data_IF_323180513236
#
_entry.id   IF_323180513236
#
_cell.length_a   1.000
_cell.length_b   1.000
_cell.length_c   1.000
_cell.angle_alpha   90.00
_cell.angle_beta   90.00
_cell.angle_gamma   90.00
#
_symmetry.space_group_name_H-M   'P 1'
#
loop_
_entity.id
_entity.type
_entity.pdbx_description
1 polymer ?
#
# COMPACT_ATOMS: atom_id res chain seq x y z
N UNK A 1 -26.53 20.33 -18.34
CA UNK A 1 -25.49 20.84 -17.22
C UNK A 1 -24.15 20.98 -18.53
N UNK A 2 -22.81 21.76 -18.08
CA UNK A 2 -21.75 21.87 -18.50
C UNK A 2 -21.35 21.67 -18.18
N UNK A 3 -20.10 20.40 -18.34
CA UNK A 3 -18.75 20.23 -17.86
C UNK A 3 -17.81 20.11 -18.71
N UNK A 4 -16.24 21.20 -18.25
CA UNK A 4 -15.35 22.19 -19.07
C UNK A 4 -15.74 22.47 -20.40
N UNK A 5 -16.86 23.06 -20.25
CA UNK A 5 -17.89 23.88 -21.47
C UNK A 5 -18.53 22.71 -22.11
N UNK A 6 -18.46 21.12 -22.25
CA UNK A 6 -18.73 20.28 -22.99
C UNK A 6 -20.61 20.00 -22.35
N UNK A 7 -21.92 20.14 -22.99
CA UNK A 7 -22.99 20.22 -22.39
C UNK A 7 -22.80 18.74 -22.75
N UNK A 8 -23.93 18.43 -21.19
CA UNK A 8 -24.21 17.37 -20.38
C UNK A 8 -25.48 17.16 -20.70
N UNK A 9 -25.85 16.46 -21.23
CA UNK A 9 -27.78 15.49 -20.77
C UNK A 9 -27.46 15.11 -19.49
N UNK A 10 -28.73 15.47 -18.98
CA UNK A 10 -28.94 14.21 -17.09
C UNK A 10 -30.33 14.09 -17.41
N UNK A 11 -30.04 12.65 -17.17
CA UNK A 11 -31.14 11.88 -17.57
C UNK A 11 -31.22 10.88 -16.05
N UNK A 12 -32.31 10.93 -14.94
CA UNK A 12 -32.38 10.71 -13.77
C UNK A 12 -31.86 11.06 -12.72
N UNK A 13 -31.47 10.16 -11.83
CA UNK A 13 -31.08 10.69 -10.56
C UNK A 13 -29.23 9.99 -11.17
N UNK A 14 -28.44 10.96 -11.66
CA UNK A 14 -26.83 10.63 -11.02
C UNK A 14 -26.10 11.63 -11.10
N UNK A 15 -24.88 11.77 -10.18
CA UNK A 15 -24.08 12.74 -9.88
C UNK A 15 -23.27 12.72 -10.91
N UNK A 16 -22.18 14.27 -10.55
CA UNK A 16 -21.57 15.19 -11.54
C UNK A 16 -20.63 13.88 -11.95
N UNK A 17 -19.94 13.10 -11.14
CA UNK A 17 -18.85 12.34 -11.41
C UNK A 17 -19.12 11.80 -13.19
N UNK A 18 -20.80 10.73 -12.61
CA UNK A 18 -21.22 10.13 -13.61
C UNK A 18 -21.55 10.49 -14.83
N UNK A 19 -22.33 12.11 -14.81
CA UNK A 19 -22.22 12.80 -16.12
C UNK A 19 -21.00 12.78 -16.63
N UNK A 20 -20.08 13.14 -15.93
CA UNK A 20 -18.72 13.89 -16.65
C UNK A 20 -18.32 11.98 -17.16
N UNK A 21 -18.18 11.66 -16.96
CA UNK A 21 -17.62 9.66 -17.25
C UNK A 21 -18.80 9.66 -18.84
N UNK A 22 -19.94 9.77 -19.12
CA UNK A 22 -20.60 10.29 -20.26
C UNK A 22 -20.18 10.50 -21.55
N UNK A 23 -18.86 11.88 -20.94
CA UNK A 23 -18.62 12.99 -22.43
C UNK A 23 -16.80 12.18 -21.93
N UNK A 24 -16.70 11.24 -21.46
CA UNK A 24 -15.08 11.59 -21.12
C UNK A 24 -13.87 11.64 -20.44
N UNK A 25 -14.38 12.97 -19.56
CA UNK A 25 -13.74 13.76 -18.35
C UNK A 25 -13.42 12.47 -17.39
N UNK A 26 -12.09 12.77 -16.86
CA UNK A 26 -11.70 11.67 -16.17
C UNK A 26 -12.02 12.82 -14.77
N UNK A 27 -12.42 12.47 -14.17
CA UNK A 27 -12.75 12.96 -12.23
C UNK A 27 -11.69 12.21 -11.64
N UNK A 28 -10.47 12.60 -10.95
CA UNK A 28 -9.97 11.55 -10.03
C UNK A 28 -11.08 11.12 -8.67
N UNK A 29 -10.95 9.75 -8.23
CA UNK A 29 -12.06 9.50 -7.08
C UNK A 29 -11.05 8.15 -6.30
N UNK A 30 -11.22 8.72 -4.91
CA UNK A 30 -10.46 7.47 -4.03
C UNK A 30 -10.94 7.01 -3.16
N UNK A 31 -12.39 7.50 -2.61
CA UNK A 31 -13.27 6.60 -1.87
C UNK A 31 -14.69 6.36 -2.40
N UNK A 32 -14.38 6.72 -3.74
CA UNK A 32 -15.66 6.36 -5.01
C UNK A 32 -15.48 5.26 -5.39
N UNK A 33 -16.29 3.89 -5.32
CA UNK A 33 -16.56 2.49 -6.12
C UNK A 33 -17.55 2.32 -6.87
N UNK A 34 -17.65 2.26 -8.01
CA UNK A 34 -19.34 1.58 -8.58
C UNK A 34 -19.75 1.10 -8.05
N UNK A 35 -21.25 0.90 -7.65
CA UNK A 35 -22.36 -0.48 -7.05
C UNK A 35 -22.42 0.38 -5.46
N UNK A 36 -21.26 1.30 -5.09
CA UNK A 36 -21.11 1.36 -3.45
C UNK A 36 -21.98 2.73 -3.45
N UNK A 37 -22.94 3.25 -2.31
CA UNK A 37 -23.13 4.11 -2.11
C UNK A 37 -22.09 5.56 -2.04
N UNK A 38 -22.18 6.83 -2.68
CA UNK A 38 -21.16 7.73 -2.85
C UNK A 38 -20.75 8.22 -1.45
N UNK A 39 -20.07 8.97 -0.93
CA UNK A 39 -19.54 9.40 0.67
C UNK A 39 -19.32 10.89 0.36
N UNK A 40 -18.48 11.38 -0.89
CA UNK A 40 -17.38 12.34 -1.24
C UNK A 40 -16.93 12.98 0.19
N UNK A 41 -16.12 11.98 0.99
CA UNK A 41 -15.87 12.45 2.18
C UNK A 41 -14.05 12.49 2.25
N UNK A 42 -13.65 11.77 1.20
CA UNK A 42 -11.80 12.33 1.07
C UNK A 42 -11.54 13.21 0.24
N UNK A 43 -12.64 14.31 -0.55
CA UNK A 43 -12.15 15.13 -1.44
C UNK A 43 -11.64 15.36 -2.59
N UNK A 44 -10.62 14.24 -3.10
CA UNK A 44 -10.08 13.71 -3.98
C UNK A 44 -11.13 13.94 -5.44
N UNK A 45 -12.38 13.74 -5.03
CA UNK A 45 -13.23 14.08 -6.60
C UNK A 45 -13.67 15.21 -6.43
N UNK A 46 -12.65 16.49 -5.72
CA UNK A 46 -13.36 17.93 -5.64
C UNK A 46 -13.84 18.73 -6.81
N UNK A 47 -14.48 19.39 -7.40
CA UNK A 47 -14.58 20.48 -9.09
C UNK A 47 -15.11 21.81 -8.20
N UNK A 48 -15.19 22.43 -9.23
CA UNK A 48 -16.00 23.99 -9.09
C UNK A 48 -17.18 23.84 -10.04
N UNK A 49 -18.09 24.62 -9.65
CA UNK A 49 -19.16 24.55 -9.96
C UNK A 49 -19.31 26.45 -10.54
N UNK A 50 -18.67 26.67 -11.90
CA UNK A 50 -18.50 28.36 -12.00
C UNK A 50 -19.68 29.33 -11.70
N UNK A 51 -20.49 28.47 -12.05
CA UNK A 51 -22.18 29.39 -11.83
C UNK A 51 -22.27 29.77 -10.12
N UNK A 52 -21.73 29.22 -9.18
CA UNK A 52 -21.75 29.65 -7.93
C UNK A 52 -20.18 29.87 -7.17
N UNK A 53 -19.39 29.39 -7.57
CA UNK A 53 -17.95 29.86 -7.16
C UNK A 53 -17.70 28.36 -5.84
N UNK A 54 -18.79 27.38 -5.92
CA UNK A 54 -18.46 26.59 -4.90
C UNK A 54 -17.85 25.56 -5.62
N UNK A 55 -17.32 24.96 -4.08
CA UNK A 55 -16.13 23.54 -4.62
C UNK A 55 -17.33 22.56 -3.85
N UNK A 56 -17.35 21.48 -4.85
CA UNK A 56 -18.23 20.02 -4.94
C UNK A 56 -17.42 18.97 -4.53
N UNK A 57 -17.75 17.92 -4.14
CA UNK A 57 -17.33 16.53 -4.01
C UNK A 57 -18.17 16.07 -5.40
N UNK A 58 -17.58 15.86 -6.64
CA UNK A 58 -18.20 15.19 -7.65
C UNK A 58 -19.15 13.67 -7.43
N UNK A 59 -18.39 12.60 -7.05
CA UNK A 59 -18.77 11.90 -6.72
C UNK A 59 -19.95 11.70 -5.89
N UNK A 60 -20.38 12.49 -5.26
CA UNK A 60 -21.68 12.40 -4.35
C UNK A 60 -22.85 13.64 -4.33
N UNK A 61 -22.60 14.66 -5.55
CA UNK A 61 -23.09 15.82 -5.53
C UNK A 61 -24.42 15.45 -6.54
N UNK A 62 -25.39 15.10 -6.55
CA UNK A 62 -26.66 15.13 -8.19
C UNK A 62 -26.47 16.04 -8.81
N UNK A 63 -26.19 15.81 -10.15
CA UNK A 63 -26.06 16.59 -11.10
C UNK A 63 -27.49 17.24 -11.50
N UNK A 64 -27.00 18.62 -12.04
CA UNK A 64 -28.64 19.86 -11.95
C UNK A 64 -28.09 20.57 -13.34
N UNK A 65 -29.07 20.55 -13.88
CA UNK A 65 -29.08 21.01 -15.66
C UNK A 65 -28.53 22.49 -15.56
N UNK A 66 -28.83 23.66 -14.51
CA UNK A 66 -28.02 24.50 -13.98
C UNK A 66 -26.52 24.75 -14.15
N UNK A 67 -25.93 23.55 -13.24
CA UNK A 67 -24.67 23.84 -13.35
C UNK A 67 -24.04 23.48 -14.17
N UNK A 68 -22.88 24.19 -13.96
CA UNK A 68 -21.27 24.75 -15.00
C UNK A 68 -19.85 23.79 -14.47
N UNK A 69 -19.79 22.81 -14.45
CA UNK A 69 -18.61 22.14 -13.85
C UNK A 69 -17.26 22.68 -14.45
N UNK A 70 -16.18 23.13 -13.51
CA UNK A 70 -15.11 23.00 -14.15
C UNK A 70 -14.19 21.99 -13.19
N UNK A 71 -13.79 21.26 -13.90
CA UNK A 71 -13.11 20.20 -13.03
C UNK A 71 -11.20 20.57 -13.08
N UNK A 72 -10.85 20.91 -13.84
CA UNK A 72 -9.20 21.41 -13.68
C UNK A 72 -9.36 22.87 -13.43
N UNK A 73 -10.23 23.86 -12.42
CA UNK A 73 -9.85 25.35 -12.09
C UNK A 73 -8.84 24.84 -11.29
N UNK A 74 -7.74 26.18 -10.97
CA UNK A 74 -7.14 26.29 -10.26
C UNK A 74 -7.35 25.82 -8.69
N UNK A 75 -8.57 26.12 -7.94
CA UNK A 75 -9.09 26.07 -6.80
C UNK A 75 -9.45 24.38 -6.28
N UNK A 76 -9.76 24.09 -7.93
CA UNK A 76 -10.37 22.45 -7.34
C UNK A 76 -9.26 21.71 -7.50
N UNK A 77 -8.16 22.06 -8.28
CA UNK A 77 -6.91 21.58 -8.18
C UNK A 77 -5.96 21.48 -7.02
N UNK A 78 -6.39 22.78 -6.50
CA UNK A 78 -5.86 22.76 -5.14
C UNK A 78 -6.28 21.94 -4.26
N UNK A 79 -7.49 22.14 -3.92
CA UNK A 79 -8.15 21.20 -2.95
C UNK A 79 -8.15 19.82 -3.18
N UNK A 80 -8.25 19.29 -4.09
CA UNK A 80 -7.61 18.05 -4.50
C UNK A 80 -6.17 17.58 -3.89
N UNK A 81 -5.33 18.64 -3.96
CA UNK A 81 -4.02 18.39 -3.88
C UNK A 81 -4.01 18.62 -1.96
N UNK A 82 -4.63 19.56 -1.27
CA UNK A 82 -4.70 19.32 -0.28
C UNK A 82 -5.33 18.21 0.45
N UNK A 83 -6.46 17.23 -0.02
CA UNK A 83 -7.42 16.85 0.34
C UNK A 83 -6.41 15.14 0.35
N UNK A 84 -5.14 14.85 -0.57
CA UNK A 84 -4.68 14.48 -0.78
C UNK A 84 -3.54 14.41 0.34
N UNK A 85 -2.59 15.49 0.69
CA UNK A 85 -2.05 15.61 1.09
C UNK A 85 -2.54 15.68 3.09
N UNK A 86 -3.47 15.79 3.05
CA UNK A 86 -4.53 16.18 4.49
C UNK A 86 -4.23 14.16 4.95
N UNK A 87 -5.12 12.95 3.62
CA UNK A 87 -4.84 11.99 4.24
C UNK A 87 -3.26 11.59 4.11
N UNK A 88 -2.26 11.78 3.43
CA UNK A 88 -1.06 11.94 3.67
C UNK A 88 -0.28 12.23 5.06
N UNK A 89 -1.08 13.05 6.01
CA UNK A 89 -0.24 13.65 7.39
C UNK A 89 -0.20 12.43 8.47
N UNK A 90 -1.43 11.85 8.72
CA UNK A 90 -1.50 10.41 9.31
C UNK A 90 -0.96 9.08 8.84
N UNK A 91 -0.21 9.27 7.51
CA UNK A 91 0.02 7.93 6.70
C UNK A 91 1.29 7.94 6.30
N UNK A 92 1.87 6.77 6.93
CA UNK A 92 3.55 7.36 6.77
C UNK A 92 3.92 6.98 5.25
N UNK A 93 3.19 6.39 4.13
CA UNK A 93 3.75 6.64 3.24
C UNK A 93 5.17 5.72 2.50
N UNK A 94 5.46 4.88 3.66
CA UNK A 94 6.25 3.70 3.25
C UNK A 94 5.97 2.81 2.33
N UNK A 95 6.06 3.23 1.21
CA UNK A 95 5.45 2.70 -0.22
C UNK A 95 6.32 1.64 -0.33
N UNK A 96 7.87 1.78 -0.10
CA UNK A 96 9.09 0.95 -0.18
C UNK A 96 9.52 0.33 0.84
N UNK A 97 10.03 -0.76 0.93
CA UNK A 97 10.83 -0.81 2.55
C UNK A 97 12.04 -0.44 2.21
N UNK A 98 12.60 0.16 3.32
CA UNK A 98 14.07 0.43 3.53
C UNK A 98 15.38 -0.05 2.57
N UNK A 99 14.96 -1.83 3.33
CA UNK A 99 15.74 -2.99 2.51
C UNK A 99 15.96 -2.65 0.93
N UNK A 100 15.02 -2.44 0.40
CA UNK A 100 14.20 -2.62 -0.74
C UNK A 100 15.12 -0.80 -1.93
N UNK A 101 14.55 -0.17 -1.34
CA UNK A 101 15.47 1.43 -1.62
C UNK A 101 16.88 1.74 -1.20
N UNK A 102 17.62 0.43 -0.62
CA UNK A 102 19.27 0.16 -0.48
C UNK A 102 19.95 -0.96 -1.47
N UNK A 103 18.61 -1.49 -2.46
CA UNK A 103 19.29 -2.33 -2.41
C UNK A 103 19.93 -1.97 -4.26
N UNK A 104 21.16 -1.91 -4.38
CA UNK A 104 21.91 -1.27 -5.53
C UNK A 104 20.87 -2.37 -6.94
N UNK A 105 20.61 -3.48 -6.41
CA UNK A 105 20.30 -4.24 -7.77
C UNK A 105 18.72 -3.88 -8.28
N UNK A 106 17.98 -3.58 -7.10
CA UNK A 106 16.96 -3.18 -6.66
C UNK A 106 16.00 -4.47 -6.44
N UNK A 107 16.38 -5.06 -5.65
CA UNK A 107 15.57 -6.71 -5.43
C UNK A 107 14.67 -6.38 -4.29
N UNK A 108 13.13 -6.81 -4.65
CA UNK A 108 12.48 -6.84 -4.25
C UNK A 108 12.45 -7.02 -2.95
N UNK A 109 13.21 -6.83 -1.87
CA UNK A 109 13.66 -7.62 -0.93
C UNK A 109 12.78 -8.32 -0.17
N UNK A 110 11.46 -7.29 0.41
CA UNK A 110 10.28 -8.12 1.22
C UNK A 110 9.76 -9.39 0.75
N UNK A 111 9.65 -9.63 -0.62
CA UNK A 111 9.31 -10.30 -1.37
C UNK A 111 10.02 -12.29 -1.21
N UNK A 112 10.93 -11.39 -1.41
CA UNK A 112 12.23 -12.65 -1.90
C UNK A 112 12.34 -12.85 0.11
N UNK A 113 12.10 -12.63 1.04
CA UNK A 113 11.79 -12.61 2.64
C UNK A 113 10.77 -13.35 2.52
N UNK A 114 9.81 -13.17 2.02
CA UNK A 114 8.27 -13.87 2.16
C UNK A 114 8.15 -15.19 1.68
N UNK A 115 9.13 -14.80 0.05
CA UNK A 115 8.91 -16.48 -0.24
C UNK A 115 10.06 -17.85 0.39
N UNK A 116 10.96 -17.01 1.00
CA UNK A 116 12.44 -17.88 1.79
C UNK A 116 11.24 -18.43 3.03
N UNK A 117 11.04 -17.27 3.87
CA UNK A 117 9.91 -17.93 4.86
C UNK A 117 9.11 -18.92 4.92
N UNK A 118 8.11 -18.66 3.66
CA UNK A 118 7.01 -19.57 3.18
C UNK A 118 7.59 -20.92 2.93
N UNK A 119 9.02 -21.39 2.52
CA UNK A 119 9.86 -21.89 1.88
C UNK A 119 8.83 -22.12 0.33
N UNK A 120 9.14 -21.46 -0.69
CA UNK A 120 8.60 -20.70 -1.94
C UNK A 120 10.07 -20.80 -2.53
N UNK A 121 10.61 -22.07 -2.49
CA UNK A 121 12.23 -22.14 -3.00
C UNK A 121 12.11 -21.40 -4.25
N UNK A 122 11.80 -21.83 -5.07
CA UNK A 122 11.73 -21.71 -6.99
C UNK A 122 11.35 -20.24 -7.11
N UNK A 123 10.30 -20.04 -6.25
CA UNK A 123 10.41 -18.26 -6.72
C UNK A 123 11.72 -17.63 -5.44
N UNK A 124 11.84 -17.62 -4.93
CA UNK A 124 13.11 -17.34 -4.21
C UNK A 124 14.80 -17.52 -5.00
N UNK A 125 14.92 -18.55 -5.42
CA UNK A 125 16.07 -18.73 -6.63
C UNK A 125 15.53 -18.15 -7.60
N UNK A 126 14.53 -17.88 -8.04
CA UNK A 126 14.09 -17.13 -9.79
C UNK A 126 14.32 -15.63 -8.78
N UNK A 127 14.30 -14.79 -8.13
CA UNK A 127 14.21 -13.78 -7.34
C UNK A 127 15.36 -13.20 -7.38
N UNK A 128 16.29 -14.19 -6.78
CA UNK A 128 18.20 -13.91 -6.52
C UNK A 128 18.32 -13.63 -7.95
N UNK A 129 18.01 -14.65 -8.69
CA UNK A 129 18.82 -14.71 -9.93
C UNK A 129 18.73 -13.29 -10.91
N UNK A 130 17.34 -13.25 -11.03
CA UNK A 130 16.76 -12.14 -11.64
C UNK A 130 17.75 -10.33 -11.36
N UNK A 131 17.73 -10.30 -9.69
CA UNK A 131 18.56 -9.42 -9.23
C UNK A 131 19.97 -9.66 -8.82
N UNK A 132 20.79 -9.51 -9.97
CA UNK A 132 22.49 -9.84 -9.43
C UNK A 132 23.00 -9.45 -7.88
N UNK A 133 23.97 -10.22 -7.44
CA UNK A 133 24.17 -9.64 -6.12
C UNK A 133 25.59 -8.42 -6.47
N UNK A 134 25.11 -7.05 -6.44
CA UNK A 134 26.31 -5.85 -6.81
C UNK A 134 26.74 -5.26 -5.83
N UNK A 135 26.35 -5.43 -4.72
CA UNK A 135 26.75 -4.53 -3.52
C UNK A 135 28.18 -5.13 -2.93
N UNK A 136 28.54 -6.40 -3.53
CA UNK A 136 29.75 -6.61 -2.75
C UNK A 136 29.36 -7.40 -1.28
N UNK A 137 30.41 -7.05 -0.49
CA UNK A 137 30.28 -7.33 1.01
C UNK A 137 29.66 -5.84 2.00
N UNK A 138 29.63 -4.89 0.99
CA UNK A 138 28.55 -3.59 1.46
C UNK A 138 27.13 -3.69 2.25
N UNK A 139 26.52 -4.67 1.99
CA UNK A 139 25.07 -4.95 2.64
C UNK A 139 24.53 -4.14 2.90
N UNK A 140 23.85 -2.89 2.16
CA UNK A 140 23.53 -1.66 2.23
C UNK A 140 21.85 -1.74 2.54
N UNK A 141 21.20 -3.05 2.32
CA UNK A 141 19.61 -3.72 2.41
C UNK A 141 19.63 -4.55 3.94
N UNK A 142 20.91 -4.55 5.06
CA UNK A 142 20.94 -4.71 6.22
C UNK A 142 21.14 -3.13 6.81
N UNK A 143 22.01 -2.44 6.09
CA UNK A 143 22.20 -1.82 7.27
C UNK A 143 21.16 -0.62 7.46
N UNK A 144 20.13 -0.34 6.22
CA UNK A 144 18.11 -0.22 6.30
C UNK A 144 18.14 -0.58 6.72
N UNK A 145 18.18 -1.94 7.64
CA UNK A 145 17.22 -2.74 7.63
C UNK A 145 16.13 -1.82 9.28
N UNK A 146 15.02 -1.89 9.30
CA UNK A 146 14.90 -1.37 10.53
C UNK A 146 14.16 -2.20 12.12
N UNK A 147 14.76 -3.56 11.29
CA UNK A 147 15.13 -4.23 12.92
C UNK A 147 16.32 -4.03 13.42
N UNK A 148 17.85 -3.60 12.55
CA UNK A 148 18.42 -3.38 13.32
C UNK A 148 18.44 -2.86 14.43
N UNK A 149 17.45 -2.15 15.04
CA UNK A 149 17.86 -1.02 16.40
C UNK A 149 16.46 -2.67 17.61
N UNK A 150 16.48 -3.41 17.10
CA UNK A 150 16.20 -4.59 18.16
C UNK A 150 16.33 -5.74 17.61
N UNK A 151 18.05 -6.12 17.97
CA UNK A 151 18.80 -7.24 18.28
C UNK A 151 19.27 -7.73 16.62
N UNK A 152 19.37 -6.82 15.73
CA UNK A 152 20.27 -6.80 14.30
C UNK A 152 19.46 -7.31 13.30
N UNK A 153 20.17 -6.69 11.99
CA UNK A 153 18.99 -7.00 10.99
C UNK A 153 18.63 -8.23 10.52
N UNK A 154 18.17 -8.19 9.70
CA UNK A 154 17.92 -9.64 8.80
C UNK A 154 18.93 -9.89 7.83
N UNK A 155 19.99 -11.17 8.02
CA UNK A 155 20.87 -11.51 6.62
C UNK A 155 20.64 -11.56 5.63
N UNK A 156 19.82 -10.48 4.87
CA UNK A 156 19.30 -10.26 3.67
C UNK A 156 20.24 -10.50 2.59
N UNK A 157 21.39 -10.00 2.72
CA UNK A 157 22.48 -9.78 2.12
C UNK A 157 22.99 -11.76 1.74
N UNK A 158 23.69 -12.02 2.49
CA UNK A 158 23.86 -13.50 2.98
C UNK A 158 22.75 -13.92 2.09
N UNK A 159 21.47 -14.23 2.48
CA UNK A 159 20.57 -15.13 1.87
C UNK A 159 20.04 -15.09 0.42
N UNK A 160 20.22 -13.80 0.11
CA UNK A 160 20.38 -13.01 -1.66
C UNK A 160 21.64 -13.84 -2.04
N UNK A 161 22.83 -13.89 -1.45
CA UNK A 161 23.84 -14.29 -1.86
C UNK A 161 23.88 -16.26 -2.36
N UNK A 162 23.43 -16.66 -1.17
CA UNK A 162 23.26 -18.11 -0.87
C UNK A 162 22.12 -18.85 -2.17
N UNK A 163 21.07 -18.16 -2.44
CA UNK A 163 19.88 -18.28 -3.18
C UNK A 163 20.64 -18.12 -4.55
N UNK A 164 20.91 -17.24 -5.03
CA UNK A 164 22.05 -16.78 -6.07
C UNK A 164 23.35 -17.80 -6.83
N UNK A 165 23.58 -18.49 -5.49
CA UNK A 165 24.88 -19.44 -5.73
C UNK A 165 26.08 -19.06 -6.10
N UNK A 166 26.20 -17.28 -5.29
CA UNK A 166 27.35 -16.37 -5.59
C UNK A 166 27.93 -16.13 -4.06
N UNK A 167 29.15 -17.35 -3.65
CA UNK A 167 29.37 -17.28 -2.93
C UNK A 167 30.38 -15.96 -2.48
N UNK A 168 31.27 -15.60 -3.79
CA UNK A 168 31.97 -13.90 -3.26
C UNK A 168 31.53 -13.04 -4.87
N UNK A 169 31.27 -11.92 -4.61
CA UNK A 169 30.98 -11.30 -5.58
C UNK A 169 31.50 -10.46 -6.66
N UNK A 170 31.49 -10.63 -8.13
CA UNK A 170 32.11 -9.97 -9.28
C UNK A 170 31.11 -9.04 -9.30
N UNK A 171 31.40 -7.51 -9.19
CA UNK A 171 30.31 -6.39 -9.43
C UNK A 171 30.06 -6.78 -10.59
N UNK A 172 28.66 -6.26 -10.95
CA UNK A 172 28.01 -6.08 -12.25
C UNK A 172 28.81 -5.08 -13.49
N UNK A 173 28.93 -5.70 -14.60
CA UNK A 173 29.36 -5.46 -16.14
C UNK A 173 28.51 -4.28 -15.97
N UNK A 174 27.19 -3.82 -15.67
CA UNK A 174 26.49 -2.83 -15.62
C UNK A 174 25.73 -2.66 -14.38
N UNK A 175 25.46 -1.32 -14.41
CA UNK A 175 24.37 -0.75 -13.44
C UNK A 175 22.72 -0.58 -14.20
N UNK A 176 21.56 -1.66 -13.55
CA UNK A 176 20.77 -1.57 -13.82
C UNK A 176 19.96 -0.21 -13.99
N UNK A 177 19.23 0.09 -14.70
CA UNK A 177 18.44 1.76 -14.85
C UNK A 177 17.72 2.09 -13.65
N UNK A 178 18.08 3.13 -12.99
CA UNK A 178 17.07 3.35 -11.97
C UNK A 178 15.79 3.33 -12.63
N UNK A 179 14.79 2.75 -11.61
CA UNK A 179 13.40 2.27 -11.66
C UNK A 179 13.12 4.01 -11.89
N UNK A 180 11.82 4.26 -12.50
CA UNK A 180 11.46 5.52 -12.77
C UNK A 180 10.79 5.86 -10.88
N UNK A 181 11.24 7.41 -11.30
CA UNK A 181 10.19 7.95 -9.58
C UNK A 181 9.37 8.32 -9.13
N UNK A 182 8.51 6.91 -9.29
CA UNK A 182 7.12 7.58 -8.33
C UNK A 182 6.97 8.11 -7.14
N UNK A 183 5.87 9.00 -6.54
CA UNK A 183 5.95 9.21 -5.32
C UNK A 183 6.59 8.84 -3.80
N UNK A 184 7.59 9.34 -3.38
CA UNK A 184 8.55 9.24 -2.41
C UNK A 184 8.01 9.84 -1.70
N UNK A 185 7.40 9.36 -0.06
CA UNK A 185 7.31 10.11 0.98
C UNK A 185 8.78 9.76 2.05
N UNK A 186 9.26 11.19 2.22
CA UNK A 186 10.39 10.93 3.52
C UNK A 186 10.24 9.81 4.55
N UNK A 187 10.93 8.97 4.23
CA UNK A 187 10.62 7.92 5.87
C UNK A 187 11.26 8.30 6.41
N UNK A 188 10.14 8.03 7.58
CA UNK A 188 10.49 8.46 8.91
C UNK A 188 10.72 7.62 9.56
N UNK A 189 11.39 7.39 10.55
CA UNK A 189 12.07 6.47 11.74
C UNK A 189 10.90 5.75 12.40
N UNK A 190 10.50 4.48 12.43
CA UNK A 190 9.63 4.23 13.37
C UNK A 190 9.65 4.39 15.26
N UNK A 191 8.71 4.39 15.54
CA UNK A 191 9.08 4.43 16.96
C UNK A 191 9.66 3.19 17.71
N UNK A 192 10.14 2.86 18.44
CA UNK A 192 10.66 1.67 19.32
C UNK A 192 10.16 1.01 19.58
N UNK A 193 8.69 1.56 20.14
CA UNK A 193 7.45 0.57 20.37
C UNK A 193 6.95 0.12 19.12
N UNK A 194 6.65 0.41 18.32
CA UNK A 194 6.00 0.22 16.90
C UNK A 194 7.27 -1.17 16.37
N UNK A 195 8.22 -0.76 16.49
CA UNK A 195 9.22 -1.46 16.02
C UNK A 195 9.26 -2.79 17.11
N UNK A 196 8.84 -2.94 18.62
CA UNK A 196 8.93 -3.79 19.36
C UNK A 196 7.71 -4.94 19.06
N UNK A 197 6.66 -3.89 18.82
CA UNK A 197 5.04 -5.11 18.59
C UNK A 197 5.38 -5.41 17.04
N UNK A 198 5.97 -5.02 16.24
CA UNK A 198 6.61 -5.50 14.56
C UNK A 198 7.35 -7.04 14.84
N UNK A 199 8.32 -6.65 16.23
CA UNK A 199 9.55 -8.25 16.30
C UNK A 199 8.72 -8.77 17.07
N UNK A 200 7.18 -8.61 18.59
CA UNK A 200 6.70 -9.97 18.58
C UNK A 200 6.64 -10.46 17.90
N UNK A 201 5.45 -10.20 16.51
CA UNK A 201 5.43 -11.04 15.48
C UNK A 201 5.93 -11.90 14.81
N UNK A 202 7.19 -11.54 14.58
CA UNK A 202 8.44 -12.34 13.82
C UNK A 202 9.35 -12.92 14.68
N UNK A 203 9.13 -13.05 16.11
CA UNK A 203 10.39 -14.13 16.84
C UNK A 203 11.55 -13.02 17.18
N UNK A 204 12.46 -13.45 18.34
CA UNK A 204 13.07 -12.53 18.72
C UNK A 204 14.82 -13.48 18.20
N UNK A 205 14.74 -14.74 18.47
CA UNK A 205 15.80 -15.67 18.59
C UNK A 205 16.92 -15.49 17.11
N UNK A 206 18.29 -14.90 17.35
CA UNK A 206 19.35 -14.92 16.22
C UNK A 206 19.84 -16.30 16.40
N UNK A 207 20.12 -17.22 15.27
CA UNK A 207 21.18 -18.27 15.20
C UNK A 207 22.51 -17.23 15.49
N UNK A 208 23.19 -17.35 16.21
CA UNK A 208 24.61 -16.87 16.45
C UNK A 208 25.59 -18.34 15.84
N UNK A 209 26.61 -17.76 15.05
CA UNK A 209 27.49 -18.47 14.38
C UNK A 209 27.12 -19.55 13.20
N UNK A 210 26.32 -19.35 12.31
CA UNK A 210 26.06 -19.76 11.21
C UNK A 210 27.53 -19.11 9.81
N UNK A 211 27.84 -20.23 9.40
CA UNK A 211 28.85 -20.21 8.69
C UNK A 211 28.24 -20.02 7.23
N UNK A 212 28.11 -18.72 6.52
CA UNK A 212 27.03 -18.76 4.99
C UNK A 212 27.44 -19.81 4.01
N UNK A 213 28.35 -20.80 4.42
CA UNK A 213 28.75 -21.86 3.53
C UNK A 213 27.94 -23.12 4.04
N UNK A 214 27.64 -22.96 4.99
CA UNK A 214 26.87 -24.30 6.30
C UNK A 214 24.91 -24.04 6.06
N UNK A 215 25.05 -22.71 5.20
CA UNK A 215 23.15 -22.12 5.67
C UNK A 215 22.26 -23.21 4.59
N UNK A 216 21.32 -23.97 5.33
CA UNK A 216 20.24 -25.03 5.15
C UNK A 216 19.27 -23.80 4.65
N UNK A 217 18.04 -24.71 4.15
CA UNK A 217 16.92 -24.54 3.62
C UNK A 217 16.21 -23.63 5.21
N UNK A 218 16.35 -24.30 6.15
CA UNK A 218 15.40 -24.59 7.78
C UNK A 218 16.11 -23.22 8.65
N UNK A 219 17.93 -23.00 8.02
CA UNK A 219 17.90 -21.74 8.08
C UNK A 219 17.78 -20.39 7.53
N UNK A 220 17.80 -20.69 6.48
CA UNK A 220 17.32 -19.78 5.76
C UNK A 220 15.78 -18.86 5.97
N UNK A 221 15.17 -20.19 5.95
CA UNK A 221 13.44 -19.96 6.16
C UNK A 221 13.41 -19.12 7.91
N UNK A 222 13.88 -19.92 8.59
CA UNK A 222 14.07 -18.76 9.90
C UNK A 222 14.32 -17.50 10.12
N UNK A 223 15.85 -17.00 9.28
CA UNK A 223 16.46 -15.86 9.40
C UNK A 223 15.53 -14.94 8.53
N UNK A 224 14.75 -15.13 7.57
CA UNK A 224 14.06 -14.74 6.68
C UNK A 224 12.54 -14.48 7.46
N UNK A 225 11.95 -15.56 8.53
CA UNK A 225 11.02 -15.11 8.40
C UNK A 225 11.18 -14.07 10.12
N UNK A 226 12.11 -13.84 10.63
CA UNK A 226 12.30 -12.61 11.13
C UNK A 226 12.44 -11.05 10.75
N UNK A 227 11.83 -11.20 9.69
CA UNK A 227 11.52 -10.24 8.82
C UNK A 227 10.39 -9.18 9.51
N UNK A 228 10.60 -7.98 9.73
CA UNK A 228 9.32 -6.96 10.39
C UNK A 228 8.37 -7.11 9.38
N UNK A 229 8.05 -7.21 8.33
CA UNK A 229 7.29 -7.06 6.97
C UNK A 229 6.98 -5.25 7.21
N UNK A 230 7.69 -4.32 7.70
CA UNK A 230 7.66 -2.96 7.47
C UNK A 230 7.21 -2.30 6.48
N UNK A 231 7.44 -2.96 5.11
CA UNK A 231 6.81 -2.27 3.92
C UNK A 231 5.34 -2.21 3.66
N UNK A 232 4.95 -1.56 2.96
CA UNK A 232 3.09 -1.54 2.20
C UNK A 232 3.70 -2.48 1.04
N UNK A 233 2.37 -3.52 1.61
CA UNK A 233 1.90 -5.05 0.91
C UNK A 233 1.50 -4.63 -0.62
N UNK A 234 1.03 -3.23 -0.88
CA UNK A 234 0.47 -2.71 -2.10
C UNK A 234 0.99 -2.25 -2.55
N UNK A 235 2.81 -1.99 -3.03
CA UNK A 235 3.92 -1.34 -3.68
C UNK A 235 3.66 -0.44 -5.19
N UNK A 236 2.82 -1.69 -5.68
CA UNK A 236 2.78 -1.64 -7.26
C UNK A 236 1.06 -0.67 -7.66
N UNK A 237 0.38 -0.86 -7.15
CA UNK A 237 -1.27 -0.85 -7.51
C UNK A 237 -1.51 0.02 -6.08
N UNK A 238 -1.77 0.62 -5.83
CA UNK A 238 -1.89 1.43 -4.30
C UNK A 238 -2.15 3.13 -5.05
N UNK A 239 -3.65 3.34 -5.21
CA UNK A 239 -4.21 4.23 -5.42
C UNK A 239 -4.21 5.25 -5.05
N UNK A 240 -4.01 5.56 -3.87
CA UNK A 240 -3.68 6.60 -2.93
C UNK A 240 -1.88 7.38 -3.61
N UNK A 241 -1.12 6.21 -4.16
CA UNK A 241 0.03 6.69 -4.22
C UNK A 241 0.30 7.11 -5.84
N UNK A 242 -0.80 6.53 -7.10
CA UNK A 242 -0.63 6.81 -8.01
C UNK A 242 -1.16 8.83 -8.12
N UNK A 243 -2.51 8.73 -7.64
CA UNK A 243 -2.98 10.22 -7.17
C UNK A 243 -2.40 10.85 -6.84
N UNK A 244 -1.47 10.68 -5.46
CA UNK A 244 -0.48 11.79 -4.76
C UNK A 244 0.29 11.87 -5.49
N UNK A 245 1.14 11.05 -7.03
CA UNK A 245 2.12 11.51 -7.33
C UNK A 245 1.37 12.27 -9.21
N UNK A 246 0.40 12.33 -9.60
CA UNK A 246 -0.27 12.84 -10.45
C UNK A 246 -0.69 14.50 -9.70
N UNK A 247 -1.13 14.41 -8.64
CA UNK A 247 -1.55 15.94 -7.83
C UNK A 247 -0.25 16.26 -7.65
N UNK A 248 0.74 15.97 -7.10
CA UNK A 248 2.23 16.31 -6.91
C UNK A 248 1.99 16.77 -5.53
N UNK A 249 1.19 15.96 -4.90
CA UNK A 249 1.01 16.44 -3.34
C UNK A 249 2.81 15.85 -2.50
N UNK A 250 2.44 16.59 -1.43
CA UNK A 250 3.93 16.54 -0.42
C UNK A 250 2.97 15.71 0.87
N UNK A 251 3.86 15.00 1.49
CA UNK A 251 3.61 14.65 2.82
C UNK A 251 3.81 15.38 4.14
N UNK A 252 4.75 16.21 4.05
CA UNK A 252 5.20 17.65 4.86
C UNK A 252 4.47 18.78 5.02
N UNK A 253 3.46 18.67 3.77
CA UNK A 253 2.37 19.84 3.98
C UNK A 253 1.75 20.34 5.32
N UNK A 254 1.18 18.55 5.87
CA UNK A 254 0.43 19.01 6.85
C UNK A 254 0.90 18.38 7.85
N UNK A 255 1.24 18.81 9.12
CA UNK A 255 1.56 18.11 10.33
C UNK A 255 0.79 16.82 10.85
N UNK A 256 0.94 15.76 11.08
CA UNK A 256 -0.19 14.23 11.49
C UNK A 256 0.12 13.83 12.68
N UNK A 257 -0.34 13.59 14.00
CA UNK A 257 -0.83 13.24 15.09
C UNK A 257 0.28 11.97 14.79
N UNK A 258 0.39 11.16 14.02
CA UNK A 258 1.03 9.98 13.66
C UNK A 258 0.01 8.74 14.19
N UNK A 259 -0.96 8.26 13.18
CA UNK A 259 -1.88 7.36 13.89
C UNK A 259 -1.28 5.79 14.34
N UNK A 260 -2.27 5.52 14.58
CA UNK A 260 -2.21 4.01 15.28
C UNK A 260 -1.10 3.02 14.00
N UNK A 261 -0.26 2.44 14.35
CA UNK A 261 0.87 1.96 13.92
C UNK A 261 0.24 0.25 13.95
N UNK A 262 -0.80 -0.49 14.52
CA UNK A 262 -1.47 -1.46 14.49
C UNK A 262 -1.45 -2.31 13.54
N UNK A 263 -0.94 -3.59 13.41
CA UNK A 263 -1.07 -4.43 12.30
C UNK A 263 -1.86 -5.62 12.97
N UNK A 264 -2.70 -6.32 12.24
CA UNK A 264 -3.46 -7.36 13.41
C UNK A 264 -3.58 -8.07 11.67
N UNK A 265 -3.00 -9.67 12.09
CA UNK A 265 -2.39 -10.57 10.85
C UNK A 265 -3.28 -12.10 11.54
N UNK A 266 -3.88 -12.66 10.69
CA UNK A 266 -4.07 -14.02 10.77
C UNK A 266 -4.02 -14.53 9.58
N UNK A 267 -4.57 -15.98 9.44
CA UNK A 267 -3.71 -16.83 8.43
C UNK A 267 -3.72 -16.27 6.88
N UNK A 268 -5.01 -15.75 6.46
CA UNK A 268 -5.10 -15.20 5.05
C UNK A 268 -5.42 -13.93 5.39
N UNK A 269 -5.58 -13.12 5.86
CA UNK A 269 -5.79 -11.87 5.78
C UNK A 269 -4.76 -10.91 7.11
N UNK A 270 -4.31 -9.50 6.33
CA UNK A 270 -4.03 -8.62 6.89
C UNK A 270 -4.59 -7.16 7.43
N UNK A 271 -4.58 -6.48 8.44
CA UNK A 271 -4.94 -5.07 8.33
C UNK A 271 -3.89 -4.13 8.84
N UNK A 272 -3.66 -3.75 8.33
CA UNK A 272 -2.82 -2.57 8.86
C UNK A 272 -3.17 -1.12 8.97
N UNK A 273 -3.39 -0.58 10.14
CA UNK A 273 -3.97 0.52 10.38
C UNK A 273 -3.24 1.72 10.30
N UNK A 274 -1.77 1.28 10.09
CA UNK A 274 -1.06 2.68 9.46
C UNK A 274 -1.17 3.01 8.09
N UNK A 275 -1.67 2.29 7.41
CA UNK A 275 -2.23 2.70 5.37
C UNK A 275 -3.25 2.28 5.30
N UNK A 276 -4.13 2.75 6.28
CA UNK A 276 -5.71 2.87 6.27
C UNK A 276 -5.86 4.45 6.14
N UNK A 277 -6.14 4.85 5.32
CA UNK A 277 -6.89 6.69 5.18
C UNK A 277 -8.68 6.55 5.26
N UNK A 278 -9.03 5.68 6.10
CA UNK A 278 -10.71 5.78 6.30
C UNK A 278 -11.39 6.38 5.38
N UNK A 279 -11.28 5.65 3.89
CA UNK A 279 -12.16 6.04 2.99
C UNK A 279 -13.75 5.02 3.54
N UNK A 280 -13.46 4.07 4.16
CA UNK A 280 -14.57 3.65 4.60
C UNK A 280 -15.29 2.43 3.23
N UNK A 281 -14.99 2.17 2.13
CA UNK A 281 -14.74 1.28 1.62
C UNK A 281 -14.99 0.03 1.80
N UNK A 282 -14.37 -0.62 2.86
CA UNK A 282 -14.54 -1.99 3.30
C UNK A 282 -15.74 -1.69 4.17
N UNK A 283 -16.20 -0.98 4.58
CA UNK A 283 -17.52 -0.90 5.18
C UNK A 283 -18.96 -0.90 5.01
N UNK A 284 -18.88 -0.14 3.91
CA UNK A 284 -19.61 -0.10 2.55
C UNK A 284 -20.30 -1.25 1.71
N UNK A 285 -18.62 -1.93 1.19
CA UNK A 285 -18.49 -3.11 0.90
C UNK A 285 -18.95 -4.31 1.70
N UNK A 286 -18.86 -4.42 2.89
CA UNK A 286 -19.39 -5.47 3.72
C UNK A 286 -20.98 -5.03 3.98
N UNK A 287 -21.63 -4.04 4.03
CA UNK A 287 -22.83 -3.64 4.38
C UNK A 287 -23.88 -4.19 2.78
N UNK A 288 -23.15 -3.83 1.73
CA UNK A 288 -23.63 -3.86 0.11
C UNK A 288 -24.00 -5.35 0.65
N UNK A 289 -23.11 -6.41 0.78
CA UNK A 289 -22.58 -8.02 0.85
C UNK A 289 -23.98 -8.37 1.92
N UNK A 290 -24.89 -7.39 3.00
CA UNK A 290 -25.40 -8.08 3.97
C UNK A 290 -25.11 -8.89 4.70
N UNK A 291 -23.55 -8.62 5.08
CA UNK A 291 -22.45 -9.34 6.11
C UNK A 291 -23.35 -8.91 7.56
N UNK A 292 -23.23 -10.38 8.28
CA UNK A 292 -23.68 -9.98 9.70
C UNK A 292 -22.15 -9.82 10.52
N UNK A 293 -21.60 -9.90 10.31
CA UNK A 293 -20.79 -9.38 10.93
C UNK A 293 -19.35 -8.77 9.71
N UNK A 294 -19.39 -7.17 9.86
CA UNK A 294 -18.19 -6.41 9.16
C UNK A 294 -17.51 -5.41 9.90
N UNK A 295 -16.61 -4.86 9.11
CA UNK A 295 -15.83 -4.00 9.73
C UNK A 295 -16.41 -2.53 9.78
N UNK A 296 -16.05 -1.68 10.61
CA UNK A 296 -17.12 -0.44 11.28
C UNK A 296 -15.81 0.60 11.70
N UNK A 297 -16.71 1.66 11.31
CA UNK A 297 -15.65 2.62 12.07
C UNK A 297 -15.77 2.74 13.46
N UNK A 298 -14.57 2.88 14.58
CA UNK A 298 -14.81 3.48 15.43
C UNK A 298 -13.94 4.41 16.09
N UNK A 299 -14.53 5.03 16.66
CA UNK A 299 -14.05 6.26 17.37
C UNK A 299 -14.57 7.38 16.21
N UNK A 300 -13.90 8.52 16.82
CA UNK A 300 -14.40 10.33 15.95
C UNK A 300 -12.96 11.22 16.04
N UNK A 301 -12.81 12.11 14.98
CA UNK A 301 -11.82 12.85 14.70
C UNK A 301 -10.57 12.15 14.46
N UNK A 302 -9.48 12.57 15.15
CA UNK A 302 -8.48 11.90 15.11
C UNK A 302 -8.10 10.02 15.83
N UNK A 303 -9.44 9.93 16.68
CA UNK A 303 -9.19 8.61 17.24
C UNK A 303 -10.05 7.76 16.37
N UNK A 304 -10.54 8.04 14.74
CA UNK A 304 -11.36 7.44 14.13
C UNK A 304 -10.46 6.04 13.85
N UNK A 305 -11.03 4.71 13.50
CA UNK A 305 -9.94 4.19 13.52
C UNK A 305 -11.54 2.61 12.52
N UNK A 306 -10.93 2.14 11.62
CA UNK A 306 -11.35 0.48 11.51
C UNK A 306 -11.18 -0.17 11.95
N UNK A 307 -12.05 -0.96 12.40
CA UNK A 307 -11.87 -2.49 13.40
C UNK A 307 -13.13 -3.13 13.18
N UNK A 308 -12.74 -4.24 13.62
CA UNK A 308 -14.02 -5.22 13.72
C UNK A 308 -14.95 -4.87 14.67
N UNK A 309 -16.60 -5.46 14.59
CA UNK A 309 -16.79 -4.81 15.88
C UNK A 309 -16.50 -5.10 17.04
N UNK A 310 -17.54 -4.00 18.39
CA UNK A 310 -16.88 -4.27 19.44
C UNK A 310 -17.33 -5.86 20.05
N UNK A 311 -15.79 -6.14 20.49
CA UNK A 311 -16.00 -7.48 21.31
C UNK A 311 -15.56 -8.48 20.51
N UNK A 312 -15.34 -8.39 19.19
CA UNK A 312 -15.11 -9.45 18.08
C UNK A 312 -13.73 -8.94 17.21
N UNK A 313 -12.80 -10.31 17.08
CA UNK A 313 -11.53 -10.31 16.05
C UNK A 313 -11.71 -10.02 14.97
N UNK A 314 -10.61 -9.79 13.77
CA UNK A 314 -11.07 -10.08 12.37
C UNK A 314 -11.31 -10.95 11.87
N UNK A 315 -10.91 -12.35 12.80
CA UNK A 315 -11.04 -13.83 12.54
C UNK A 315 -12.52 -14.23 12.05
N UNK A 316 -13.17 -13.07 12.96
CA UNK A 316 -14.75 -13.70 13.08
C UNK A 316 -15.58 -13.04 11.79
N UNK A 317 -15.26 -12.27 11.00
CA UNK A 317 -15.90 -11.62 10.13
C UNK A 317 -15.62 -12.56 8.78
N UNK A 318 -16.36 -12.84 8.19
CA UNK A 318 -16.12 -13.92 6.96
C UNK A 318 -15.18 -14.06 5.96
N UNK A 319 -14.65 -15.16 5.62
CA UNK A 319 -13.42 -15.07 4.51
C UNK A 319 -14.38 -14.84 3.41
N UNK A 320 -15.23 -14.33 2.68
CA UNK A 320 -15.51 -13.90 1.81
C UNK A 320 -15.91 -12.40 1.49
N UNK A 321 -16.12 -11.32 2.91
CA UNK A 321 -15.97 -9.99 3.17
C UNK A 321 -14.87 -9.88 3.14
N UNK A 322 -13.66 -10.09 4.14
CA UNK A 322 -12.40 -9.51 4.06
C UNK A 322 -12.13 -10.26 2.72
N UNK A 323 -11.92 -10.77 1.61
CA UNK A 323 -11.17 -11.09 0.30
C UNK A 323 -11.96 -9.80 -0.28
N UNK A 324 -13.36 -9.89 -0.57
CA UNK A 324 -13.85 -8.22 -1.13
C UNK A 324 -13.65 -6.99 -0.23
N UNK A 325 -13.44 -7.12 0.76
CA UNK A 325 -12.99 -5.78 1.74
C UNK A 325 -11.81 -5.77 1.15
N UNK A 326 -10.67 -6.73 0.97
CA UNK A 326 -9.42 -6.39 0.62
C UNK A 326 -8.84 -6.08 -1.05
N UNK A 327 -9.65 -6.53 -1.41
CA UNK A 327 -9.67 -6.23 -3.09
C UNK A 327 -10.27 -5.31 -3.39
N UNK A 328 -11.04 -4.35 -2.46
CA UNK A 328 -11.63 -2.83 -2.89
C UNK A 328 -10.53 -2.23 -2.47
N UNK A 329 -9.84 -2.27 -1.18
CA UNK A 329 -8.71 -1.23 -0.77
C UNK A 329 -8.08 -0.33 -1.27
N UNK A 330 -8.24 0.55 -1.38
CA UNK A 330 -7.59 1.82 -2.71
C UNK A 330 -5.88 1.46 -1.76
N UNK A 331 -5.70 1.45 -0.54
CA UNK A 331 -4.54 1.50 -0.44
C UNK A 331 -3.68 -0.20 0.25
N UNK A 332 -2.87 -0.09 0.84
CA UNK A 332 -2.08 -1.35 1.35
C UNK A 332 -2.95 -1.43 3.21
N UNK A 333 -3.72 -1.12 3.21
CA UNK A 333 -4.62 -1.47 4.56
C UNK A 333 -5.12 -2.33 4.94
N UNK A 334 -5.54 -3.22 4.09
CA UNK A 334 -6.08 -4.64 3.65
C UNK A 334 -5.95 -5.79 2.79
N UNK A 335 -5.35 -6.16 3.36
CA UNK A 335 -4.37 -7.24 1.76
C UNK A 335 -4.67 -9.15 3.20
N UNK A 336 -4.88 -9.41 1.67
CA UNK A 336 -5.10 -11.50 1.50
C UNK A 336 -3.77 -11.54 1.74
N UNK A 337 -3.00 -12.60 2.40
CA UNK A 337 -1.97 -13.44 2.68
C UNK A 337 -2.10 -14.45 1.49
N UNK A 338 -1.16 -14.91 0.77
CA UNK A 338 -1.66 -16.08 0.20
C UNK A 338 -0.98 -17.64 1.12
N UNK A 339 -2.01 -18.43 0.44
CA UNK A 339 -2.64 -19.25 1.23
C UNK A 339 -0.21 -20.45 1.25
N UNK A 340 -0.43 -20.94 1.98
CA UNK A 340 0.38 -22.38 2.26
C UNK A 340 0.39 -23.16 1.13
N UNK A 341 -0.35 -23.46 0.51
CA UNK A 341 -1.07 -24.66 -0.57
C UNK A 341 -1.17 -23.87 -1.83
N UNK A 342 -0.82 -22.54 -2.35
CA UNK A 342 -1.12 -22.45 -3.76
C UNK A 342 0.16 -22.61 -4.72
N UNK A 343 -0.17 -23.52 -5.49
CA UNK A 343 0.99 -23.86 -6.36
C UNK A 343 0.80 -22.63 -7.62
N UNK A 344 2.34 -22.19 -7.99
CA UNK A 344 2.69 -21.16 -8.55
C UNK A 344 1.50 -20.63 -9.41
N UNK A 345 1.05 -19.45 -9.56
CA UNK A 345 0.06 -18.36 -10.16
C UNK A 345 1.17 -17.15 -10.47
N UNK A 346 1.64 -17.57 -12.19
CA UNK A 346 2.60 -16.33 -12.83
C UNK A 346 1.89 -14.97 -12.71
N UNK A 347 2.73 -14.30 -11.83
CA UNK A 347 2.79 -12.74 -11.52
C UNK A 347 2.60 -12.13 -13.07
N UNK A 348 1.19 -12.15 -13.33
CA UNK A 348 1.04 -10.88 -14.59
C UNK A 348 1.69 -9.78 -15.01
N UNK A 349 2.35 -8.88 -13.94
CA UNK A 349 3.34 -7.85 -14.02
C UNK A 349 4.47 -8.32 -14.26
N UNK A 350 5.05 -9.26 -14.67
CA UNK A 350 6.13 -9.06 -14.73
C UNK A 350 6.57 -8.26 -16.36
N UNK A 351 7.57 -7.14 -16.35
CA UNK A 351 7.75 -6.00 -17.61
C UNK A 351 8.40 -7.49 -18.39
N UNK A 352 7.72 -7.54 -19.35
CA UNK A 352 8.04 -8.09 -20.29
C UNK A 352 9.40 -7.17 -21.01
N UNK A 353 10.36 -8.11 -21.66
CA UNK A 353 11.75 -7.25 -22.34
C UNK A 353 11.22 -6.69 -23.09
N UNK A 354 11.37 -5.56 -23.46
CA UNK A 354 11.95 -4.64 -24.94
C UNK A 354 13.04 -4.22 -24.83
#
# INVERSE_FOLDING_TARGET
MTIDGIAVAIDGAVTVYEAARRVAIQIPVLCHRAGLHPTGGCGVCTVEDAATGRLLPACATPACESMAILTASPDALQARRDALELLLSNHPADCEAPCQMACPSGLPVPRLLEAVAAGRWAEAERLARIYPVTCGNAAPCEKACRRRALGGPVAICALHRWLAGVPDPQPPAARPPAPRRRFRARMTGLSEETLLTFCAETGTRRFEGIDPAAMTRAHAAYEAARCLQCGCRKPNDCLLRELCTEAGARQSAFAGAHGSTARERSDRFCFDAARCVLCGICVRTAGQLNASIAPAFHGRGFAARIAPPLGRVWSDIPAEILAACAAACPTGAMTLLPSADREEQEDPHCPERM
#
